data_IF_677660928851
#
_entry.id   IF_677660928851
#
_cell.length_a   1.000
_cell.length_b   1.000
_cell.length_c   1.000
_cell.angle_alpha   90.00
_cell.angle_beta   90.00
_cell.angle_gamma   90.00
#
_symmetry.space_group_name_H-M   'P 1'
#
loop_
_entity.id
_entity.type
_entity.pdbx_description
1 polymer ?
#
# COMPACT_ATOMS: atom_id res chain seq x y z
N UNK A 1 18.35 29.67 48.62
CA UNK A 1 19.42 29.07 48.12
C UNK A 1 18.94 27.76 47.15
N UNK A 2 19.07 27.33 46.07
CA UNK A 2 18.41 26.69 45.06
C UNK A 2 18.04 27.16 43.99
N UNK A 3 19.32 27.80 42.96
CA UNK A 3 18.92 27.79 41.76
C UNK A 3 18.05 26.83 40.79
N UNK A 4 17.32 26.82 39.67
CA UNK A 4 16.81 25.68 38.88
C UNK A 4 17.79 25.69 37.68
N UNK A 5 18.58 24.82 37.40
CA UNK A 5 19.31 24.56 36.17
C UNK A 5 18.30 24.64 35.08
N UNK A 6 19.28 24.92 33.42
CA UNK A 6 18.45 25.22 32.75
C UNK A 6 18.08 24.33 31.52
N UNK A 7 17.52 24.50 31.13
CA UNK A 7 16.92 23.88 29.80
C UNK A 7 17.55 23.67 28.52
N UNK A 8 18.25 22.05 27.69
CA UNK A 8 19.34 22.02 26.54
C UNK A 8 19.21 23.05 25.64
N UNK A 9 19.52 23.62 24.61
CA UNK A 9 19.36 24.43 23.67
C UNK A 9 19.84 23.59 22.29
N UNK A 10 18.93 24.56 21.92
CA UNK A 10 18.44 23.79 20.14
C UNK A 10 19.91 24.04 19.46
N UNK A 11 20.76 22.86 18.76
CA UNK A 11 21.86 23.26 18.21
C UNK A 11 21.65 23.32 16.57
N UNK A 12 21.87 24.61 16.48
CA UNK A 12 21.58 25.18 14.79
C UNK A 12 23.04 24.60 13.90
N UNK A 13 22.31 23.80 12.76
CA UNK A 13 23.41 23.40 11.92
C UNK A 13 24.08 24.35 11.14
N UNK A 14 25.19 24.66 10.47
CA UNK A 14 26.04 25.41 9.88
C UNK A 14 25.66 25.38 8.38
N UNK A 15 25.37 26.38 8.19
CA UNK A 15 25.57 26.86 6.58
C UNK A 15 26.95 26.33 6.06
N UNK A 16 27.07 25.75 4.59
CA UNK A 16 28.27 25.50 3.97
C UNK A 16 28.06 25.97 2.49
N UNK A 17 29.19 27.62 2.22
CA UNK A 17 29.26 28.05 1.15
C UNK A 17 29.87 27.42 0.34
N UNK A 18 29.21 27.66 -1.26
CA UNK A 18 30.62 27.11 -2.69
C UNK A 18 31.69 28.18 -2.81
N UNK A 19 32.76 27.80 -2.86
CA UNK A 19 33.49 28.28 -3.12
C UNK A 19 34.56 27.62 -4.97
N UNK A 20 34.17 28.41 -5.62
CA UNK A 20 34.73 28.30 -7.56
C UNK A 20 35.94 28.00 -7.49
N UNK A 21 36.65 26.87 -8.71
CA UNK A 21 37.67 26.77 -8.86
C UNK A 21 37.77 26.19 -10.23
N UNK A 22 37.37 27.05 -11.58
CA UNK A 22 38.10 26.40 -12.72
C UNK A 22 39.45 26.47 -12.82
N UNK A 23 39.67 25.51 -14.22
CA UNK A 23 41.25 25.72 -14.73
C UNK A 23 40.90 24.37 -16.14
N UNK A 24 41.03 25.17 -17.32
CA UNK A 24 41.80 25.16 -18.29
C UNK A 24 41.89 23.76 -19.39
N UNK A 25 40.98 23.37 -20.42
CA UNK A 25 41.56 23.13 -22.06
C UNK A 25 42.74 22.61 -21.80
N UNK A 26 42.66 21.19 -22.83
CA UNK A 26 43.58 20.81 -23.87
C UNK A 26 42.83 19.95 -24.62
N UNK A 27 42.63 20.29 -26.14
CA UNK A 27 42.10 19.83 -26.87
C UNK A 27 43.55 18.49 -27.85
N UNK A 28 42.29 17.43 -28.37
CA UNK A 28 43.35 17.46 -29.71
C UNK A 28 42.15 16.43 -30.40
N UNK A 29 42.60 16.24 -32.05
CA UNK A 29 41.59 16.38 -32.96
C UNK A 29 41.57 14.97 -33.58
N UNK A 30 40.71 14.59 -34.10
CA UNK A 30 40.48 13.20 -35.44
C UNK A 30 40.94 12.09 -35.09
N UNK A 31 40.19 11.21 -35.46
CA UNK A 31 40.03 10.33 -36.45
C UNK A 31 38.87 9.20 -36.74
N UNK A 32 38.49 8.91 -37.46
CA UNK A 32 37.78 7.71 -38.10
C UNK A 32 36.52 6.92 -36.78
N UNK A 33 35.23 6.63 -37.64
CA UNK A 33 34.59 6.42 -37.38
C UNK A 33 34.72 4.27 -37.77
N UNK A 34 34.14 3.84 -37.46
CA UNK A 34 32.65 2.92 -37.52
C UNK A 34 31.43 3.10 -37.23
N UNK A 35 30.51 2.55 -38.00
CA UNK A 35 28.94 3.02 -38.01
C UNK A 35 28.15 1.35 -37.36
N UNK A 36 27.97 1.84 -36.13
CA UNK A 36 27.34 0.73 -35.29
C UNK A 36 25.49 1.34 -34.94
N UNK A 37 24.88 0.28 -35.49
CA UNK A 37 23.74 0.69 -35.21
C UNK A 37 23.06 0.88 -33.85
N UNK A 38 22.64 1.92 -33.46
CA UNK A 38 22.29 1.79 -32.02
C UNK A 38 20.80 2.12 -31.48
N UNK A 39 19.98 1.92 -31.53
CA UNK A 39 18.90 1.82 -31.29
C UNK A 39 18.77 2.90 -30.34
N UNK A 40 18.06 4.08 -30.03
CA UNK A 40 17.80 4.63 -29.04
C UNK A 40 16.45 4.33 -28.76
N UNK A 41 16.54 4.15 -27.10
CA UNK A 41 15.59 3.69 -26.51
C UNK A 41 14.74 5.72 -25.95
N UNK A 42 13.23 5.16 -26.43
CA UNK A 42 12.24 6.23 -26.68
C UNK A 42 11.86 6.83 -25.01
N UNK A 43 12.85 6.00 -24.12
CA UNK A 43 12.52 6.85 -22.66
C UNK A 43 13.11 8.61 -22.44
N UNK A 44 14.46 8.86 -23.38
CA UNK A 44 14.59 10.04 -23.48
C UNK A 44 14.09 11.09 -24.01
N UNK A 45 12.97 10.76 -24.89
CA UNK A 45 12.14 11.94 -25.44
C UNK A 45 10.40 12.33 -24.82
N UNK A 46 10.18 11.00 -24.20
CA UNK A 46 8.69 11.52 -23.27
C UNK A 46 9.33 12.79 -21.64
N UNK A 47 10.76 12.72 -21.47
CA UNK A 47 10.99 13.04 -20.26
C UNK A 47 11.31 14.49 -20.93
N UNK A 48 11.61 14.88 -22.04
CA UNK A 48 11.91 16.47 -22.53
C UNK A 48 10.55 17.02 -23.23
N UNK A 49 9.29 16.46 -23.61
CA UNK A 49 7.98 16.68 -23.93
C UNK A 49 7.03 16.75 -22.72
N UNK A 50 7.29 16.46 -21.81
CA UNK A 50 6.63 16.78 -20.62
C UNK A 50 6.68 17.69 -19.79
N UNK A 51 8.09 17.62 -19.57
CA UNK A 51 8.43 18.97 -18.86
C UNK A 51 8.39 20.32 -19.88
N UNK A 52 8.83 20.32 -21.16
CA UNK A 52 8.04 20.97 -22.22
C UNK A 52 6.86 21.62 -21.62
N UNK A 53 5.57 20.78 -21.96
CA UNK A 53 4.21 20.87 -22.11
C UNK A 53 4.39 21.65 -20.60
N UNK A 54 4.42 21.30 -19.68
CA UNK A 54 3.99 22.12 -17.89
C UNK A 54 5.17 23.18 -18.25
N UNK A 55 6.30 23.33 -18.73
CA UNK A 55 6.37 24.75 -18.67
C UNK A 55 6.26 25.88 -19.25
N UNK A 56 5.32 25.53 -20.58
CA UNK A 56 4.76 26.46 -21.26
C UNK A 56 3.11 26.48 -20.68
N UNK A 57 2.38 25.49 -20.10
CA UNK A 57 1.45 26.01 -19.30
C UNK A 57 1.43 27.05 -17.81
N UNK A 58 2.49 27.09 -17.26
CA UNK A 58 2.75 27.79 -16.49
C UNK A 58 3.23 28.97 -16.74
N UNK A 59 3.51 29.31 -18.10
CA UNK A 59 4.40 30.92 -18.42
C UNK A 59 3.52 31.62 -18.68
N UNK A 60 1.64 30.95 -19.38
CA UNK A 60 0.98 31.31 -19.90
C UNK A 60 -0.03 31.94 -18.77
N UNK A 61 -0.20 31.21 -17.17
CA UNK A 61 -0.45 31.43 -16.28
C UNK A 61 -0.13 32.97 -15.45
N UNK A 62 1.14 33.46 -16.33
CA UNK A 62 1.93 34.50 -15.82
C UNK A 62 1.10 35.95 -16.25
N UNK A 63 0.89 35.73 -17.26
CA UNK A 63 0.78 37.43 -18.05
C UNK A 63 -1.11 37.23 -18.45
N UNK A 64 -1.95 36.83 -17.99
CA UNK A 64 -3.12 37.12 -18.27
C UNK A 64 -3.54 38.39 -17.63
N UNK A 65 -3.89 39.06 -17.88
CA UNK A 65 -4.95 40.45 -17.47
C UNK A 65 -6.24 40.26 -17.76
N UNK A 66 -7.23 40.40 -17.25
CA UNK A 66 -8.64 40.17 -17.16
C UNK A 66 -8.84 40.69 -18.26
N UNK A 67 -9.41 39.77 -18.73
CA UNK A 67 -10.36 40.08 -19.98
C UNK A 67 -10.42 38.83 -21.10
N UNK A 68 -9.55 38.07 -21.27
CA UNK A 68 -9.63 36.59 -22.10
C UNK A 68 -10.06 35.61 -21.65
N UNK A 69 -10.77 35.13 -20.73
CA UNK A 69 -11.08 33.75 -19.68
C UNK A 69 -11.07 32.97 -20.01
N UNK A 70 -12.65 32.69 -21.77
CA UNK A 70 -13.02 31.75 -22.06
C UNK A 70 -12.21 31.36 -23.66
N UNK A 71 -11.62 32.03 -23.77
CA UNK A 71 -10.86 31.50 -25.30
C UNK A 71 -9.78 30.93 -24.51
N UNK A 72 -8.93 31.50 -23.31
CA UNK A 72 -7.99 30.80 -22.67
C UNK A 72 -8.02 29.27 -21.98
N UNK A 73 -9.38 29.36 -21.71
CA UNK A 73 -10.37 27.89 -21.14
C UNK A 73 -10.45 26.88 -22.03
N UNK A 74 -10.68 27.54 -23.64
CA UNK A 74 -10.94 26.47 -24.38
C UNK A 74 -9.50 26.19 -24.94
N UNK A 75 -8.86 26.57 -25.16
CA UNK A 75 -7.47 25.98 -25.36
C UNK A 75 -6.81 25.20 -24.45
N UNK A 76 -7.15 25.90 -23.01
CA UNK A 76 -6.59 24.51 -21.90
C UNK A 76 -7.50 23.64 -22.33
N UNK A 77 -8.57 23.14 -22.56
CA UNK A 77 -9.44 22.40 -22.79
C UNK A 77 -8.59 21.41 -23.70
N UNK A 78 -8.64 21.79 -24.94
CA UNK A 78 -8.03 21.25 -26.56
C UNK A 78 -6.97 21.00 -25.79
N UNK A 79 -5.66 21.33 -25.05
CA UNK A 79 -4.51 21.02 -24.65
C UNK A 79 -5.19 19.72 -23.54
N UNK A 80 -5.56 19.79 -23.01
CA UNK A 80 -5.34 18.28 -21.82
C UNK A 80 -6.34 17.62 -22.65
N UNK A 81 -7.34 17.25 -23.77
CA UNK A 81 -7.57 16.43 -24.73
C UNK A 81 -6.65 15.46 -25.10
N UNK A 82 -5.51 16.73 -26.08
CA UNK A 82 -4.52 15.62 -26.90
C UNK A 82 -3.60 15.48 -25.73
N UNK A 83 -3.45 16.32 -24.26
CA UNK A 83 -2.78 15.14 -23.15
C UNK A 83 -3.23 14.15 -23.07
N UNK A 84 -4.68 13.78 -22.94
CA UNK A 84 -5.46 12.70 -22.60
C UNK A 84 -5.48 11.89 -23.69
N UNK A 85 -5.18 12.11 -24.94
CA UNK A 85 -4.81 11.06 -26.08
C UNK A 85 -3.50 10.52 -26.31
N UNK A 86 -2.05 11.16 -25.34
CA UNK A 86 -1.10 10.74 -25.50
C UNK A 86 -1.25 9.67 -24.40
N UNK A 87 -1.93 9.71 -23.80
CA UNK A 87 -1.60 7.86 -22.95
C UNK A 87 -2.04 7.05 -23.74
N UNK A 88 -3.17 6.36 -24.58
CA UNK A 88 -3.07 5.86 -25.81
C UNK A 88 -2.42 5.45 -26.97
N UNK A 89 -1.38 5.99 -26.66
CA UNK A 89 -0.24 5.24 -27.45
C UNK A 89 0.42 3.56 -27.76
N UNK A 90 -0.72 2.81 -28.46
CA UNK A 90 -0.80 2.03 -29.11
C UNK A 90 0.54 1.19 -29.41
N UNK A 91 1.29 0.83 -29.35
CA UNK A 91 2.85 0.71 -29.80
C UNK A 91 2.13 -0.82 -30.99
N UNK A 92 1.43 -0.42 -32.36
CA UNK A 92 1.08 -1.55 -32.96
C UNK A 92 2.23 -1.80 -34.27
N UNK A 93 2.80 -2.82 -33.66
CA UNK A 93 4.00 -3.28 -34.71
C UNK A 93 3.34 -4.78 -35.65
N UNK A 94 3.03 -4.56 -36.54
CA UNK A 94 2.66 -5.66 -37.00
C UNK A 94 3.42 -6.54 -38.32
N UNK A 95 3.54 -7.85 -37.76
CA UNK A 95 3.38 -9.00 -39.33
C UNK A 95 2.54 -10.34 -38.89
N UNK A 96 2.10 -11.00 -39.85
CA UNK A 96 1.65 -12.24 -40.04
C UNK A 96 2.35 -12.94 -40.51
N UNK A 97 2.93 -14.13 -40.39
CA UNK A 97 3.19 -15.37 -41.08
C UNK A 97 2.51 -16.26 -41.62
N UNK A 98 3.00 -16.06 -42.91
CA UNK A 98 1.98 -17.06 -44.03
C UNK A 98 2.49 -17.66 -44.69
N UNK A 99 3.54 -18.55 -45.01
CA UNK A 99 4.15 -18.98 -45.63
C UNK A 99 3.40 -19.70 -46.88
N UNK A 100 3.17 -19.26 -47.89
CA UNK A 100 3.44 -20.17 -48.98
C UNK A 100 3.34 -19.20 -50.49
N UNK A 101 4.52 -19.24 -51.53
CA UNK A 101 4.17 -19.50 -52.63
C UNK A 101 3.54 -17.45 -53.58
N UNK A 102 4.87 -17.40 -54.15
CA UNK A 102 4.20 -16.17 -55.31
C UNK A 102 3.69 -14.39 -54.95
N UNK A 103 4.87 -13.75 -55.05
CA UNK A 103 4.78 -13.11 -56.07
C UNK A 103 3.71 -11.21 -56.11
N UNK A 104 2.90 -11.48 -54.54
CA UNK A 104 2.62 -9.80 -54.96
C UNK A 104 1.43 -9.91 -53.00
N UNK A 105 2.61 -9.45 -52.48
CA UNK A 105 2.28 -9.25 -51.14
C UNK A 105 1.39 -7.95 -50.99
N UNK A 106 0.35 -8.44 -51.53
CA UNK A 106 -0.92 -7.41 -50.57
C UNK A 106 -0.51 -7.71 -49.27
N UNK A 107 -0.62 -5.90 -48.28
CA UNK A 107 -0.84 -5.98 -47.06
C UNK A 107 -2.33 -6.03 -46.69
N UNK A 108 -2.78 -7.12 -46.44
CA UNK A 108 -4.24 -7.01 -45.81
C UNK A 108 -4.14 -6.49 -44.15
N UNK A 109 -4.54 -5.36 -44.20
CA UNK A 109 -4.87 -4.45 -42.77
C UNK A 109 -5.94 -5.45 -42.13
N UNK A 110 -5.89 -6.55 -41.39
CA UNK A 110 -6.90 -6.42 -40.26
C UNK A 110 -6.82 -5.60 -39.35
N UNK A 111 -7.15 -4.23 -39.00
CA UNK A 111 -7.47 -3.61 -38.13
C UNK A 111 -7.90 -3.98 -36.66
N UNK A 112 -7.91 -5.06 -36.27
CA UNK A 112 -7.94 -5.94 -35.04
C UNK A 112 -7.58 -5.36 -34.01
N UNK A 113 -7.88 -4.69 -33.11
CA UNK A 113 -7.32 -3.80 -31.79
C UNK A 113 -7.67 -4.96 -30.50
N UNK A 114 -6.72 -5.47 -29.87
CA UNK A 114 -7.06 -5.85 -28.48
C UNK A 114 -7.32 -4.99 -27.52
N UNK A 115 -8.32 -5.14 -26.56
CA UNK A 115 -8.96 -4.20 -25.24
C UNK A 115 -8.40 -5.23 -24.07
N UNK A 116 -8.16 -4.59 -23.17
CA UNK A 116 -7.82 -5.18 -21.98
C UNK A 116 -8.64 -4.27 -20.59
N UNK A 117 -9.65 -4.93 -19.71
CA UNK A 117 -10.18 -3.91 -19.07
C UNK A 117 -10.25 -4.85 -17.56
N UNK A 118 -10.60 -3.84 -17.13
CA UNK A 118 -11.12 -4.25 -14.72
C UNK A 118 -12.35 -3.58 -14.55
N UNK A 119 -13.31 -4.50 -14.70
CA UNK A 119 -14.29 -3.79 -14.29
C UNK A 119 -14.45 -2.91 -12.56
N UNK A 120 -13.75 -2.97 -12.72
CA UNK A 120 -13.46 -2.76 -10.82
C UNK A 120 -11.82 -2.20 -10.65
N UNK A 121 -11.93 -0.61 -10.44
CA UNK A 121 -10.48 -0.06 -10.05
C UNK A 121 -10.27 -1.03 -8.41
N UNK A 122 -10.82 -1.20 -7.74
CA UNK A 122 -10.41 -2.08 -6.77
C UNK A 122 -11.28 -2.61 -6.01
N UNK A 123 -10.94 -4.24 -5.60
CA UNK A 123 -11.65 -5.25 -4.85
C UNK A 123 -11.44 -5.44 -3.16
N UNK A 124 -11.93 -5.12 -2.74
CA UNK A 124 -12.42 -5.49 -1.07
C UNK A 124 -12.69 -6.58 -0.38
N UNK A 125 -11.59 -6.96 0.33
CA UNK A 125 -11.95 -8.58 0.73
C UNK A 125 -11.55 -8.56 2.22
N UNK A 126 -11.71 -10.01 2.97
CA UNK A 126 -11.52 -10.15 3.90
C UNK A 126 -10.25 -11.40 4.17
N UNK A 127 -9.40 -11.47 5.33
CA UNK A 127 -8.16 -12.37 5.21
C UNK A 127 -9.03 -13.52 5.53
N UNK A 128 -8.31 -14.37 4.98
CA UNK A 128 -8.74 -16.09 4.79
C UNK A 128 -9.35 -16.29 3.69
N UNK A 129 -10.46 -14.94 3.44
CA UNK A 129 -11.22 -15.39 1.87
C UNK A 129 -10.63 -15.68 0.39
N UNK A 130 -11.42 -16.05 -0.43
CA UNK A 130 -11.36 -15.81 -1.69
C UNK A 130 -11.87 -14.80 -2.27
N UNK A 131 -10.74 -13.98 -2.78
CA UNK A 131 -10.33 -12.63 -3.70
C UNK A 131 -10.59 -13.00 -5.32
N UNK A 132 -11.76 -12.27 -6.25
CA UNK A 132 -11.90 -12.39 -7.33
C UNK A 132 -11.00 -11.14 -8.22
N UNK A 133 -9.98 -11.07 -9.31
CA UNK A 133 -9.63 -9.76 -9.68
C UNK A 133 -10.33 -9.76 -10.97
N UNK A 134 -10.89 -8.54 -11.34
CA UNK A 134 -11.36 -8.50 -12.41
C UNK A 134 -10.73 -8.47 -13.71
N UNK A 135 -10.27 -9.35 -14.77
CA UNK A 135 -9.97 -8.85 -15.98
C UNK A 135 -10.09 -9.31 -17.38
N UNK A 136 -11.11 -8.47 -18.09
CA UNK A 136 -11.48 -8.92 -19.51
C UNK A 136 -10.94 -8.47 -20.41
N UNK A 137 -11.01 -9.00 -21.85
CA UNK A 137 -10.13 -8.68 -23.04
C UNK A 137 -11.18 -8.98 -24.43
N UNK A 138 -10.91 -8.26 -25.00
CA UNK A 138 -11.95 -8.59 -26.05
C UNK A 138 -10.89 -8.17 -27.57
N UNK A 139 -11.79 -8.28 -28.36
CA UNK A 139 -11.64 -7.70 -29.63
C UNK A 139 -11.98 -6.87 -30.41
N UNK A 140 -11.74 -5.72 -31.17
CA UNK A 140 -12.28 -4.53 -32.25
C UNK A 140 -11.71 -4.55 -33.64
N UNK A 141 -12.42 -5.08 -34.50
CA UNK A 141 -13.78 -6.11 -34.68
C UNK A 141 -13.50 -7.30 -34.30
N UNK A 142 -14.88 -7.91 -33.62
CA UNK A 142 -14.82 -9.12 -33.13
C UNK A 142 -14.02 -10.22 -33.97
N UNK A 143 -13.59 -11.32 -33.35
CA UNK A 143 -12.81 -11.89 -34.35
C UNK A 143 -13.69 -13.25 -34.57
N UNK A 144 -13.49 -14.02 -36.06
CA UNK A 144 -14.24 -14.81 -36.71
C UNK A 144 -13.60 -16.04 -35.63
N UNK A 145 -12.24 -16.17 -35.68
CA UNK A 145 -11.54 -17.65 -34.78
C UNK A 145 -10.99 -16.88 -33.53
N UNK A 146 -10.82 -17.55 -32.36
CA UNK A 146 -10.27 -17.20 -31.40
C UNK A 146 -8.62 -17.36 -31.46
N UNK A 147 -8.39 -16.52 -30.87
CA UNK A 147 -6.50 -16.09 -30.95
C UNK A 147 -5.62 -16.88 -29.63
N UNK A 148 -4.64 -17.61 -29.67
CA UNK A 148 -3.72 -17.72 -28.76
C UNK A 148 -3.32 -16.56 -27.78
N UNK A 149 -4.10 -16.42 -27.16
CA UNK A 149 -3.51 -15.23 -25.91
C UNK A 149 -3.05 -15.66 -24.77
N UNK A 150 -1.44 -15.30 -24.34
CA UNK A 150 -1.20 -15.34 -23.02
C UNK A 150 -1.42 -14.61 -22.22
N UNK A 151 -1.71 -14.54 -20.82
CA UNK A 151 -2.20 -13.88 -20.02
C UNK A 151 -1.50 -14.03 -18.34
N UNK A 152 -0.76 -13.19 -18.09
CA UNK A 152 0.49 -12.69 -17.37
C UNK A 152 -0.46 -11.92 -15.78
N UNK A 153 -0.01 -12.21 -15.27
CA UNK A 153 -0.74 -11.28 -13.75
C UNK A 153 0.78 -10.77 -12.80
N UNK A 154 0.24 -9.79 -12.46
CA UNK A 154 1.84 -8.89 -11.86
C UNK A 154 1.04 -8.42 -10.23
N UNK A 155 1.82 -8.96 -9.40
CA UNK A 155 1.46 -7.91 -8.23
C UNK A 155 2.59 -7.12 -7.58
N UNK A 156 2.58 -5.64 -6.92
CA UNK A 156 3.09 -4.56 -6.09
C UNK A 156 2.41 -4.19 -5.11
N UNK A 157 3.44 -4.57 -3.72
CA UNK A 157 3.37 -4.19 -2.73
C UNK A 157 3.45 -2.28 -2.74
N UNK A 158 3.06 -1.80 -2.12
CA UNK A 158 3.11 -0.07 -1.69
C UNK A 158 4.63 -0.06 -1.92
N UNK A 159 4.98 0.91 -2.97
CA UNK A 159 6.28 1.48 -3.52
C UNK A 159 7.40 -0.21 -3.45
N UNK A 160 6.86 -1.11 -3.58
CA UNK A 160 7.55 -2.45 -3.99
C UNK A 160 7.93 -2.66 -5.51
N UNK A 161 8.99 -3.45 -5.97
CA UNK A 161 9.07 -4.19 -7.32
C UNK A 161 7.55 -5.36 -7.77
N UNK A 162 7.85 -4.92 -8.72
CA UNK A 162 6.68 -5.82 -9.23
C UNK A 162 6.71 -7.43 -9.46
N UNK A 163 6.49 -8.30 -9.03
CA UNK A 163 6.47 -9.17 -9.29
C UNK A 163 5.50 -10.26 -9.93
N UNK A 164 5.57 -11.56 -10.40
CA UNK A 164 5.09 -12.06 -11.56
C UNK A 164 4.08 -13.16 -10.34
N UNK A 165 2.98 -13.47 -10.75
CA UNK A 165 1.78 -14.03 -9.79
C UNK A 165 1.56 -15.36 -10.52
N UNK A 166 0.89 -15.19 -11.34
CA UNK A 166 0.58 -16.30 -12.45
C UNK A 166 0.67 -15.86 -14.07
N UNK A 167 1.34 -16.75 -14.95
CA UNK A 167 1.30 -16.95 -16.57
C UNK A 167 0.44 -18.20 -16.72
N UNK A 168 -0.59 -17.79 -17.85
CA UNK A 168 -1.07 -18.89 -18.16
C UNK A 168 -1.09 -18.83 -19.67
N UNK A 169 -1.33 -20.21 -21.03
CA UNK A 169 -1.24 -19.89 -22.23
C UNK A 169 -2.27 -21.09 -22.36
N UNK A 170 -3.56 -21.12 -23.08
CA UNK A 170 -4.50 -22.14 -23.44
C UNK A 170 -4.45 -22.66 -21.76
N UNK A 171 -4.85 -23.88 -21.75
CA UNK A 171 -4.63 -24.83 -20.53
C UNK A 171 -3.78 -24.78 -19.91
N UNK A 172 -2.35 -24.39 -20.21
CA UNK A 172 -1.50 -24.39 -19.05
C UNK A 172 -1.20 -23.37 -18.36
N UNK A 173 -1.09 -23.19 -17.08
CA UNK A 173 -0.41 -21.96 -16.31
C UNK A 173 0.55 -22.28 -14.97
N UNK A 174 0.91 -21.27 -14.83
CA UNK A 174 2.34 -21.31 -13.46
C UNK A 174 1.74 -20.30 -12.49
N UNK A 175 2.61 -21.14 -11.63
CA UNK A 175 1.72 -19.46 -10.60
C UNK A 175 3.30 -19.45 -9.80
N UNK A 176 3.76 -18.35 -9.15
CA UNK A 176 4.60 -17.65 -8.51
C UNK A 176 4.67 -17.67 -7.22
N UNK A 177 6.18 -16.98 -6.83
CA UNK A 177 6.32 -16.37 -5.13
C UNK A 177 5.37 -17.59 -3.65
N UNK A 178 4.64 -16.31 -3.39
CA UNK A 178 3.96 -16.58 -2.16
C UNK A 178 2.67 -16.86 -2.54
N UNK A 179 2.20 -17.20 -4.19
CA UNK A 179 0.68 -17.28 -4.37
C UNK A 179 0.73 -18.74 -4.74
N UNK A 180 1.67 -19.48 -5.40
CA UNK A 180 1.75 -20.91 -5.66
C UNK A 180 0.67 -22.11 -4.99
N UNK A 181 -0.22 -22.41 -5.60
CA UNK A 181 -1.01 -23.00 -5.22
C UNK A 181 -2.49 -22.41 -4.63
N UNK A 182 -2.32 -21.05 -4.80
CA UNK A 182 -3.31 -20.51 -3.90
C UNK A 182 -4.18 -19.20 -5.11
N UNK A 183 -3.29 -19.33 -6.69
CA UNK A 183 -4.28 -18.71 -7.38
C UNK A 183 -4.52 -19.35 -8.82
N UNK A 184 -5.74 -19.04 -9.37
CA UNK A 184 -6.22 -19.60 -10.66
C UNK A 184 -6.55 -18.93 -11.98
N UNK A 185 -6.55 -18.95 -13.12
CA UNK A 185 -7.50 -17.66 -13.82
C UNK A 185 -9.49 -18.56 -13.95
N UNK A 186 -10.31 -17.39 -13.65
CA UNK A 186 -11.54 -17.68 -13.89
C UNK A 186 -11.85 -17.77 -15.46
N UNK A 187 -12.35 -18.62 -15.97
CA UNK A 187 -12.55 -19.03 -17.59
C UNK A 187 -13.97 -19.44 -17.75
N UNK A 188 -14.79 -18.91 -17.77
CA UNK A 188 -16.44 -19.69 -17.87
C UNK A 188 -16.32 -18.93 -19.56
N UNK A 189 -15.66 -18.27 -20.14
CA UNK A 189 -15.82 -17.99 -21.77
C UNK A 189 -14.77 -17.03 -22.00
N UNK A 190 -14.54 -17.39 -23.33
CA UNK A 190 -13.74 -15.75 -24.32
C UNK A 190 -13.19 -14.89 -23.65
N UNK A 191 -12.62 -14.59 -23.87
CA UNK A 191 -12.05 -13.29 -23.39
C UNK A 191 -11.79 -13.21 -21.84
N UNK A 192 -12.33 -13.94 -21.05
CA UNK A 192 -12.54 -13.96 -19.47
C UNK A 192 -10.98 -14.24 -19.58
N UNK A 193 -10.28 -13.43 -18.21
CA UNK A 193 -8.69 -13.39 -17.35
C UNK A 193 -8.90 -12.72 -16.27
N UNK A 194 -9.70 -12.98 -15.47
CA UNK A 194 -9.95 -12.68 -14.35
C UNK A 194 -8.81 -13.40 -12.96
N UNK A 195 -8.25 -13.19 -12.24
CA UNK A 195 -7.73 -13.92 -11.08
C UNK A 195 -8.29 -14.26 -9.70
N UNK A 196 -8.41 -15.46 -9.77
CA UNK A 196 -8.70 -16.03 -8.56
C UNK A 196 -7.84 -16.23 -7.61
N UNK A 197 -8.09 -15.38 -6.42
CA UNK A 197 -7.02 -15.78 -4.90
C UNK A 197 -7.87 -15.97 -3.87
N UNK A 198 -7.15 -17.60 -3.57
CA UNK A 198 -7.92 -18.50 -2.54
C UNK A 198 -6.89 -18.07 -1.14
N UNK A 199 -7.66 -18.26 -0.15
CA UNK A 199 -6.63 -17.97 0.92
C UNK A 199 -6.31 -16.60 1.43
N UNK A 200 -6.66 -15.18 1.49
CA UNK A 200 -5.97 -14.19 1.51
C UNK A 200 -4.89 -13.88 2.29
N UNK A 201 -3.77 -13.40 2.50
CA UNK A 201 -3.46 -12.91 3.32
C UNK A 201 -2.77 -11.35 3.64
N UNK A 202 -2.21 -11.13 4.81
CA UNK A 202 -2.38 -9.79 5.15
C UNK A 202 -1.47 -9.01 3.98
N UNK A 203 0.14 -10.08 3.45
CA UNK A 203 0.70 -9.38 2.47
C UNK A 203 0.34 -9.33 1.11
N UNK A 204 -0.98 -10.24 0.81
CA UNK A 204 -1.36 -10.12 -0.78
C UNK A 204 -2.20 -8.96 -0.70
N UNK A 205 -2.39 -7.76 -0.05
CA UNK A 205 -2.47 -6.46 -0.30
C UNK A 205 -1.86 -5.72 -1.54
N UNK A 206 -2.48 -4.87 -2.41
CA UNK A 206 -1.61 -4.09 -3.32
C UNK A 206 -1.82 -3.95 -4.52
N UNK A 207 -1.39 -3.93 -5.62
CA UNK A 207 -1.37 -3.66 -7.11
C UNK A 207 -1.32 -4.91 -7.90
N UNK A 208 -2.75 -4.68 -8.48
CA UNK A 208 -2.57 -6.20 -9.53
C UNK A 208 -2.45 -5.90 -10.72
N UNK A 209 -1.59 -6.12 -11.32
CA UNK A 209 -1.83 -6.08 -12.97
C UNK A 209 -1.90 -7.08 -14.14
N UNK A 210 -2.87 -6.75 -15.20
CA UNK A 210 -3.43 -8.39 -15.54
C UNK A 210 -2.52 -7.76 -17.39
N UNK A 211 -2.09 -8.46 -17.80
CA UNK A 211 -1.39 -8.48 -19.26
C UNK A 211 -1.70 -9.32 -20.11
N UNK A 212 -2.19 -8.82 -21.15
CA UNK A 212 -3.04 -10.21 -22.42
C UNK A 212 -1.98 -9.45 -23.16
N UNK A 213 -1.17 -10.50 -23.92
CA UNK A 213 -0.53 -10.57 -24.95
C UNK A 213 -0.44 -11.54 -25.90
N UNK A 214 -0.87 -10.84 -27.24
CA UNK A 214 -1.17 -11.71 -28.76
C UNK A 214 -0.48 -11.57 -29.64
N UNK A 215 0.31 -12.52 -29.29
CA UNK A 215 1.85 -12.43 -30.72
C UNK A 215 2.74 -11.04 -30.00
N UNK A 216 2.61 -9.87 -30.80
CA UNK A 216 3.53 -8.71 -30.66
C UNK A 216 2.54 -7.85 -29.94
N UNK A 217 1.42 -7.98 -29.79
CA UNK A 217 -0.03 -6.93 -29.28
C UNK A 217 0.45 -7.43 -28.20
N UNK A 218 0.57 -6.15 -26.74
CA UNK A 218 0.36 -6.37 -25.51
C UNK A 218 -0.67 -5.31 -24.71
N UNK A 219 -1.54 -5.48 -24.26
CA UNK A 219 -2.38 -4.53 -23.52
C UNK A 219 -2.46 -5.07 -21.93
N UNK A 220 -3.15 -3.92 -21.08
CA UNK A 220 -3.27 -4.23 -19.50
C UNK A 220 -4.03 -3.36 -19.24
N UNK A 221 -4.92 -4.09 -17.80
CA UNK A 221 -5.47 -3.51 -16.75
C UNK A 221 -4.91 -3.86 -15.43
N UNK A 222 -5.55 -2.91 -14.39
CA UNK A 222 -4.67 -2.97 -12.92
C UNK A 222 -6.04 -2.90 -12.15
N UNK A 223 -5.60 -3.18 -11.67
CA UNK A 223 -6.76 -3.70 -10.20
C UNK A 223 -6.03 -3.38 -8.55
N UNK A 224 -6.98 -2.56 -7.74
CA UNK A 224 -6.21 -2.75 -6.55
C UNK A 224 -7.09 -3.53 -5.55
N UNK A 225 -6.01 -4.81 -4.92
CA UNK A 225 -6.89 -5.34 -3.96
C UNK A 225 -6.44 -4.55 -2.30
N UNK A 226 -7.32 -4.62 -1.83
CA UNK A 226 -7.06 -3.77 -0.15
C UNK A 226 -8.19 -5.16 0.27
N UNK A 227 -7.81 -5.07 1.76
CA UNK A 227 -8.69 -5.64 2.92
C UNK A 227 -9.15 -4.83 3.92
N UNK A 228 -10.15 -5.51 4.28
CA UNK A 228 -10.68 -4.82 5.53
C UNK A 228 -10.36 -5.27 6.44
N UNK A 229 -10.04 -4.01 7.33
CA UNK A 229 -9.36 -4.47 8.50
C UNK A 229 -9.57 -3.33 9.66
N UNK A 230 -8.62 -3.34 10.72
CA UNK A 230 -8.67 -1.90 11.90
C UNK A 230 -7.09 -1.76 12.13
N UNK A 231 -6.98 -0.37 11.64
CA UNK A 231 -5.74 0.09 12.33
C UNK A 231 -5.32 0.55 13.68
N UNK A 232 -3.96 0.22 13.95
CA UNK A 232 -4.10 0.44 15.65
C UNK A 232 -2.58 0.84 15.79
N UNK A 233 -2.48 1.99 17.00
CA UNK A 233 -1.11 1.83 17.21
C UNK A 233 -0.62 1.50 17.87
N UNK A 234 1.18 1.45 17.62
CA UNK A 234 1.49 0.13 18.14
C UNK A 234 2.96 0.91 19.05
N UNK A 235 3.06 0.95 20.12
CA UNK A 235 4.40 1.37 20.85
C UNK A 235 5.11 -0.03 21.94
N UNK A 236 6.64 0.18 21.64
CA UNK A 236 7.13 -0.61 22.41
C UNK A 236 7.44 -0.54 23.96
N UNK A 237 7.44 -1.80 25.15
CA UNK A 237 7.78 -1.46 26.93
C UNK A 237 8.72 -0.53 26.91
N UNK A 238 9.56 0.17 26.38
CA UNK A 238 10.75 1.55 26.74
C UNK A 238 9.71 2.47 26.32
N UNK A 239 9.11 2.48 25.96
CA UNK A 239 8.01 3.82 25.57
C UNK A 239 8.17 4.35 23.92
N UNK A 240 8.76 5.79 23.95
CA UNK A 240 7.83 6.31 22.23
C UNK A 240 8.93 6.24 21.39
N UNK A 241 8.74 6.41 20.39
CA UNK A 241 9.91 6.19 19.56
C UNK A 241 11.45 5.62 19.66
N UNK A 242 10.59 4.26 19.35
CA UNK A 242 12.30 3.06 19.36
C UNK A 242 12.27 2.11 18.55
N UNK A 243 11.56 2.62 17.34
CA UNK A 243 11.45 1.32 15.99
C UNK A 243 11.90 2.29 14.85
N UNK A 244 13.09 1.92 14.18
CA UNK A 244 13.25 2.20 12.88
C UNK A 244 12.24 1.26 12.09
N UNK A 245 11.88 1.91 10.97
CA UNK A 245 11.56 1.00 9.71
C UNK A 245 10.94 -0.48 9.54
N UNK A 246 12.12 -1.08 9.88
CA UNK A 246 12.43 -2.66 9.62
C UNK A 246 12.00 -3.50 11.15
N UNK A 247 12.32 -2.21 12.10
CA UNK A 247 12.08 -3.33 13.29
C UNK A 247 9.97 -2.69 13.69
N UNK A 248 9.46 -1.84 13.28
CA UNK A 248 8.29 -1.19 12.83
C UNK A 248 7.49 -2.24 11.83
N UNK A 249 8.36 -2.98 10.86
CA UNK A 249 7.25 -4.41 10.08
C UNK A 249 7.32 -5.19 10.90
N UNK A 250 8.74 -5.45 11.66
CA UNK A 250 8.79 -7.34 12.64
C UNK A 250 7.76 -6.95 13.67
N UNK A 251 7.71 -5.63 14.38
CA UNK A 251 6.39 -5.97 15.54
C UNK A 251 5.48 -5.89 15.02
N UNK A 252 5.10 -5.14 13.91
CA UNK A 252 3.92 -5.28 13.29
C UNK A 252 3.40 -6.95 12.78
N UNK A 253 4.05 -7.57 11.85
CA UNK A 253 4.27 -9.13 11.97
C UNK A 253 3.92 -9.83 13.18
N UNK A 254 4.73 -9.41 13.99
CA UNK A 254 4.82 -10.34 15.06
C UNK A 254 4.14 -10.17 16.02
N UNK A 255 2.64 -9.35 15.87
CA UNK A 255 1.76 -9.01 16.33
C UNK A 255 0.20 -9.14 15.57
N UNK A 256 0.17 -10.65 14.20
CA UNK A 256 -0.31 -10.89 13.58
C UNK A 256 -1.10 -9.90 12.49
N UNK A 257 -0.39 -9.06 12.37
CA UNK A 257 -0.33 -7.83 11.58
C UNK A 257 0.50 -6.95 10.26
N UNK A 258 0.15 -6.38 9.60
CA UNK A 258 0.90 -5.60 9.06
C UNK A 258 1.27 -4.22 8.81
N UNK A 259 2.49 -3.66 8.69
CA UNK A 259 2.18 -1.75 8.47
C UNK A 259 1.17 -1.36 7.99
N UNK A 260 0.31 -0.35 8.76
CA UNK A 260 -0.54 -0.04 7.95
C UNK A 260 -0.05 1.06 6.83
N UNK A 261 -1.27 0.87 5.62
CA UNK A 261 -0.58 2.24 4.16
C UNK A 261 -1.34 3.60 4.48
N UNK A 262 -0.89 4.46 4.14
CA UNK A 262 -1.50 5.93 4.39
C UNK A 262 -3.49 5.37 4.34
N UNK A 263 -3.99 4.69 3.12
CA UNK A 263 -5.02 4.93 2.75
C UNK A 263 -6.01 4.40 3.99
N UNK A 264 -5.80 3.27 4.59
CA UNK A 264 -5.94 2.39 5.89
C UNK A 264 -5.80 3.37 7.28
N UNK A 265 -4.49 4.22 7.10
CA UNK A 265 -4.51 5.13 8.31
C UNK A 265 -5.81 6.27 8.12
N UNK A 266 -5.65 6.95 6.87
CA UNK A 266 -6.74 7.51 6.61
C UNK A 266 -8.37 7.09 7.17
N UNK A 267 -8.88 6.01 6.67
CA UNK A 267 -9.97 5.39 7.07
C UNK A 267 -10.40 4.96 8.43
N UNK A 268 -8.87 4.48 8.81
CA UNK A 268 -8.83 4.91 10.59
C UNK A 268 -9.45 6.04 11.28
N UNK A 269 -8.76 7.10 10.74
CA UNK A 269 -8.98 8.55 11.45
C UNK A 269 -10.15 9.09 11.09
N UNK A 270 -11.13 8.61 9.70
CA UNK A 270 -12.55 9.26 9.38
C UNK A 270 -13.37 8.07 10.31
N UNK A 271 -13.21 7.05 11.04
CA UNK A 271 -13.60 6.33 11.87
C UNK A 271 -13.22 6.76 13.80
N UNK A 272 -12.95 8.00 13.51
CA UNK A 272 -12.41 8.35 14.74
C UNK A 272 -11.37 8.09 15.37
N UNK A 273 -9.94 7.67 15.23
CA UNK A 273 -8.83 7.49 15.23
C UNK A 273 -7.98 9.33 15.60
N UNK A 274 -7.82 8.80 16.90
CA UNK A 274 -7.54 9.79 17.34
C UNK A 274 -5.75 9.44 17.86
N UNK A 275 -4.51 10.18 17.44
CA UNK A 275 -3.45 9.32 18.18
C UNK A 275 -2.16 10.78 18.13
N UNK A 276 -1.43 11.13 18.66
CA UNK A 276 -0.85 12.17 18.93
C UNK A 276 0.83 11.82 18.89
N UNK A 277 1.43 10.46 18.49
CA UNK A 277 2.27 10.20 17.90
C UNK A 277 3.08 9.23 16.63
N UNK A 278 3.78 10.14 16.29
CA UNK A 278 4.45 9.60 14.68
C UNK A 278 4.17 8.05 14.78
N UNK A 279 4.26 7.73 13.79
CA UNK A 279 4.13 6.03 13.28
C UNK A 279 4.49 5.89 12.27
N UNK A 280 5.67 5.21 11.97
CA UNK A 280 5.66 4.61 10.47
C UNK A 280 4.46 4.19 10.02
N UNK A 281 4.57 3.72 9.01
CA UNK A 281 3.54 3.57 7.51
C UNK A 281 3.98 2.14 6.39
N UNK A 282 3.30 1.48 5.82
CA UNK A 282 4.35 0.44 4.91
C UNK A 282 4.92 1.19 3.21
N UNK A 283 4.70 2.13 3.83
CA UNK A 283 5.45 2.64 2.18
C UNK A 283 6.35 3.66 2.64
N UNK A 284 7.08 3.42 3.79
CA UNK A 284 8.40 4.11 4.99
C UNK A 284 7.89 6.40 4.99
N UNK A 285 6.75 6.36 5.13
CA UNK A 285 6.33 7.48 5.39
C UNK A 285 5.98 7.52 6.86
N UNK A 286 6.18 8.92 7.66
CA UNK A 286 6.12 8.69 8.88
C UNK A 286 4.41 9.88 8.79
N UNK A 287 3.32 9.33 9.59
CA UNK A 287 2.14 9.82 9.90
C UNK A 287 1.52 10.04 11.17
N UNK A 288 0.46 10.96 11.40
CA UNK A 288 -0.10 10.44 12.93
C UNK A 288 -1.68 11.46 13.02
N UNK A 289 -2.76 10.69 13.15
CA UNK A 289 -4.22 11.01 12.91
C UNK A 289 -4.21 11.89 13.98
N UNK A 290 -4.88 13.23 13.66
CA UNK A 290 -5.70 13.71 14.65
C UNK A 290 -6.74 14.71 14.29
N UNK A 291 -8.37 13.83 14.96
CA UNK A 291 -9.13 14.33 14.97
C UNK A 291 -10.05 15.61 16.14
N UNK A 292 -9.03 15.84 16.69
CA UNK A 292 -9.44 17.46 17.77
C UNK A 292 -7.96 17.90 17.86
N UNK A 293 -7.65 19.10 17.12
CA UNK A 293 -6.74 20.15 17.46
C UNK A 293 -6.36 20.37 18.69
N UNK A 294 -4.94 20.34 19.20
CA UNK A 294 -4.59 20.70 20.35
C UNK A 294 -3.24 21.01 20.41
N UNK A 295 -2.78 21.91 21.37
CA UNK A 295 -1.10 22.31 21.16
C UNK A 295 -0.07 21.46 21.57
N UNK A 296 0.17 20.01 22.18
CA UNK A 296 0.99 19.22 21.81
C UNK A 296 1.23 18.20 20.86
N UNK A 297 -0.21 18.57 19.62
CA UNK A 297 -0.17 18.04 18.54
C UNK A 297 -0.17 18.68 17.65
N UNK A 298 0.53 19.32 17.10
CA UNK A 298 0.74 20.46 15.87
C UNK A 298 0.10 21.53 15.54
N UNK A 299 -0.13 22.28 17.09
CA UNK A 299 -0.55 23.33 17.39
C UNK A 299 -2.98 23.09 17.68
N UNK A 300 -3.19 24.51 18.55
CA UNK A 300 -4.33 24.52 18.56
C UNK A 300 -5.19 24.83 16.74
N UNK A 301 -3.94 25.56 16.29
CA UNK A 301 -5.28 26.21 15.20
C UNK A 301 -4.84 25.40 13.64
N UNK A 302 -5.04 24.12 13.78
CA UNK A 302 -4.47 23.20 12.68
C UNK A 302 -5.98 22.60 12.28
N UNK A 303 -6.99 22.52 11.33
CA UNK A 303 -7.61 21.80 11.17
C UNK A 303 -7.53 20.32 11.40
N UNK A 304 -8.44 19.28 11.76
CA UNK A 304 -8.59 17.94 11.77
C UNK A 304 -7.69 17.11 10.97
N UNK A 305 -7.27 16.17 10.53
CA UNK A 305 -6.31 15.62 9.79
C UNK A 305 -5.28 14.47 9.82
N UNK A 306 -4.98 14.17 9.20
CA UNK A 306 -3.56 13.26 9.45
C UNK A 306 -1.82 14.52 8.81
N UNK A 307 -1.45 14.17 10.60
CA UNK A 307 0.00 15.01 10.12
C UNK A 307 1.01 14.03 9.58
N UNK A 308 1.56 14.97 8.39
CA UNK A 308 2.85 14.01 7.70
C UNK A 308 4.54 14.34 8.24
N UNK A 309 4.81 13.75 8.03
CA UNK A 309 6.74 13.90 8.07
C UNK A 309 7.14 13.42 7.09
N UNK A 310 6.35 13.06 6.21
CA UNK A 310 6.76 12.64 5.02
C UNK A 310 7.86 11.14 4.95
N UNK A 311 8.58 11.25 3.74
CA UNK A 311 9.36 9.57 3.83
C UNK A 311 10.48 10.12 5.16
N UNK A 312 10.99 9.19 5.65
CA UNK A 312 12.11 9.14 6.40
C UNK A 312 12.99 8.09 6.12
N UNK A 313 14.50 8.10 6.52
CA UNK A 313 15.50 7.28 6.80
C UNK A 313 15.02 6.11 7.32
N UNK A 314 15.09 4.97 7.03
CA UNK A 314 14.42 3.89 7.18
C UNK A 314 15.29 3.10 8.23
N UNK A 315 16.55 3.34 8.75
CA UNK A 315 17.52 2.58 9.58
C UNK A 315 17.97 3.78 10.41
N UNK A 316 17.58 5.31 9.98
CA UNK A 316 18.62 6.17 11.54
C UNK A 316 17.32 6.82 11.69
N UNK A 317 15.97 6.66 11.19
CA UNK A 317 15.08 7.13 12.44
C UNK A 317 14.13 6.29 13.06
N UNK A 318 13.56 6.66 14.73
CA UNK A 318 12.91 5.71 15.24
C UNK A 318 11.43 6.50 15.25
N UNK A 319 10.65 6.10 15.48
CA UNK A 319 9.37 6.64 15.57
C UNK A 319 8.43 5.28 16.26
N UNK A 320 6.95 5.38 16.26
CA UNK A 320 6.20 4.48 16.64
C UNK A 320 5.89 3.82 15.74
N UNK A 321 4.80 2.83 15.46
CA UNK A 321 3.96 2.22 14.57
C UNK A 321 2.81 2.30 14.50
N UNK A 322 2.24 2.17 13.01
CA UNK A 322 0.46 2.22 12.73
C UNK A 322 0.71 0.58 12.29
N UNK A 323 -0.11 -0.35 12.93
CA UNK A 323 -0.54 -1.70 12.64
C UNK A 323 -1.67 -2.15 12.30
N UNK A 324 -1.83 -3.04 10.92
CA UNK A 324 -3.32 -3.22 10.60
C UNK A 324 -2.88 -4.41 10.35
N UNK A 325 -4.56 -4.83 11.17
CA UNK A 325 -4.90 -6.62 11.21
C UNK A 325 -6.24 -6.30 10.34
N UNK A 326 -6.46 -7.88 9.86
CA UNK A 326 -7.93 -8.43 9.39
C UNK A 326 -8.32 -9.03 10.13
N UNK A 327 -9.70 -9.65 9.60
CA UNK A 327 -9.94 -10.74 9.92
C UNK A 327 -9.79 -11.96 10.41
N UNK A 328 -9.85 -12.66 11.84
CA UNK A 328 -8.84 -14.00 12.10
C UNK A 328 -9.84 -15.55 11.56
N UNK A 329 -8.08 -16.24 11.86
CA UNK A 329 -8.90 -17.33 11.60
C UNK A 329 -8.85 -18.20 12.58
N UNK A 330 -9.61 -18.34 13.34
CA UNK A 330 -10.02 -18.00 14.87
C UNK A 330 -10.38 -17.45 15.90
N UNK A 331 -10.97 -17.50 17.26
CA UNK A 331 -11.78 -16.26 18.22
C UNK A 331 -10.30 -16.16 19.54
N UNK A 332 -10.70 -14.85 19.80
CA UNK A 332 -9.90 -14.48 21.05
C UNK A 332 -11.19 -14.76 22.12
N UNK A 333 -10.35 -14.96 23.20
CA UNK A 333 -11.39 -15.16 24.40
C UNK A 333 -11.10 -14.69 25.63
N UNK A 334 -11.55 -14.30 26.83
CA UNK A 334 -11.03 -13.90 27.87
C UNK A 334 -11.18 -14.87 29.27
N UNK A 335 -10.23 -15.12 29.55
CA UNK A 335 -10.04 -15.76 31.01
C UNK A 335 -9.43 -15.00 32.32
N UNK A 336 -9.93 -15.54 33.49
CA UNK A 336 -9.61 -14.89 34.41
C UNK A 336 -9.82 -15.79 35.66
N UNK A 337 -8.98 -15.63 36.66
CA UNK A 337 -9.14 -16.05 38.22
C UNK A 337 -9.48 -15.08 39.17
N UNK A 338 -9.56 -15.94 40.03
CA UNK A 338 -10.46 -15.05 41.48
C UNK A 338 -9.65 -14.17 42.04
N UNK A 339 -8.14 -15.01 42.21
CA UNK A 339 -6.94 -13.78 42.50
C UNK A 339 -6.18 -13.23 41.10
N UNK A 340 -6.81 -13.06 40.42
CA UNK A 340 -6.22 -12.62 38.80
C UNK A 340 -4.98 -13.42 38.51
N UNK A 341 -4.41 -13.40 37.87
CA UNK A 341 -2.98 -13.97 36.95
C UNK A 341 -2.00 -12.88 36.60
N UNK A 342 -0.78 -13.28 37.11
CA UNK A 342 0.19 -12.55 36.57
C UNK A 342 0.67 -13.48 35.21
N UNK A 343 1.36 -12.50 34.66
CA UNK A 343 1.92 -12.81 33.11
C UNK A 343 2.46 -13.70 32.98
N UNK A 344 3.16 -14.41 33.70
CA UNK A 344 3.45 -16.18 33.70
C UNK A 344 2.68 -16.92 33.83
N UNK A 345 1.48 -16.87 35.04
CA UNK A 345 0.41 -17.70 35.03
C UNK A 345 -0.85 -17.83 34.18
N UNK A 346 -0.79 -16.37 33.26
CA UNK A 346 -1.61 -15.86 32.27
C UNK A 346 -1.78 -16.94 31.12
N UNK A 347 0.03 -16.87 30.57
CA UNK A 347 0.71 -18.03 28.96
C UNK A 347 0.09 -19.56 29.74
N UNK A 348 0.61 -19.69 30.66
CA UNK A 348 0.18 -21.02 30.87
C UNK A 348 -1.15 -21.79 31.29
N UNK A 349 -2.24 -20.27 31.76
CA UNK A 349 -3.34 -20.39 32.11
C UNK A 349 -3.76 -20.41 30.27
N UNK A 350 -3.42 -20.31 28.91
CA UNK A 350 -4.13 -20.28 27.86
C UNK A 350 -3.45 -21.62 27.05
N UNK A 351 -2.36 -21.75 27.70
CA UNK A 351 -1.66 -23.51 27.54
C UNK A 351 -2.49 -24.18 27.38
N UNK A 352 -3.14 -24.51 28.89
CA UNK A 352 -3.31 -25.55 29.49
C UNK A 352 -5.07 -25.84 28.93
N UNK A 353 -5.31 -24.95 28.10
CA UNK A 353 -6.88 -24.52 27.20
C UNK A 353 -6.16 -24.83 25.99
N UNK A 354 -5.57 -24.97 25.47
CA UNK A 354 -4.62 -25.64 24.10
C UNK A 354 -4.42 -24.22 23.42
N UNK A 355 -4.89 -22.79 24.03
CA UNK A 355 -4.80 -21.68 23.48
C UNK A 355 -3.57 -21.10 23.68
N UNK A 356 -3.22 -20.12 22.90
CA UNK A 356 -1.67 -19.28 23.24
C UNK A 356 -2.33 -17.75 23.43
N UNK A 357 -1.81 -17.30 23.68
CA UNK A 357 -2.16 -15.47 24.92
C UNK A 357 -2.08 -14.98 23.46
N UNK A 358 -3.27 -14.40 23.37
CA UNK A 358 -3.32 -13.40 22.16
C UNK A 358 -2.13 -12.30 21.86
N UNK A 359 -2.08 -11.87 20.37
CA UNK A 359 -1.25 -10.73 20.33
C UNK A 359 -2.10 -9.60 20.15
N UNK A 360 -1.78 -8.44 20.09
CA UNK A 360 -2.41 -7.07 20.04
C UNK A 360 -3.43 -7.28 18.51
N UNK A 361 -2.81 -7.58 17.51
CA UNK A 361 -3.86 -6.79 16.32
C UNK A 361 -5.04 -8.59 16.43
N UNK A 362 -4.55 -9.58 17.39
CA UNK A 362 -5.88 -10.30 17.06
C UNK A 362 -6.97 -9.94 18.27
N UNK A 363 -6.29 -8.80 19.49
CA UNK A 363 -7.72 -8.09 20.06
C UNK A 363 -8.29 -7.26 19.21
N UNK A 364 -7.61 -6.14 18.42
CA UNK A 364 -8.17 -5.42 17.87
C UNK A 364 -9.22 -5.87 16.62
N UNK A 365 -8.84 -7.61 15.84
CA UNK A 365 -9.67 -7.84 14.88
C UNK A 365 -10.74 -8.69 15.66
N UNK A 366 -10.50 -8.99 16.44
CA UNK A 366 -11.93 -9.39 17.34
C UNK A 366 -12.69 -8.37 17.85
N UNK A 367 -12.28 -7.26 18.19
CA UNK A 367 -13.10 -5.99 18.49
C UNK A 367 -13.47 -5.54 17.37
N UNK A 368 -12.83 -5.57 16.45
CA UNK A 368 -13.69 -4.90 15.33
C UNK A 368 -14.66 -6.16 14.26
N UNK A 369 -14.35 -7.48 14.53
CA UNK A 369 -14.86 -8.20 13.41
C UNK A 369 -15.75 -9.64 14.52
N UNK A 370 -15.13 -9.50 15.54
CA UNK A 370 -16.01 -10.51 16.32
C UNK A 370 -16.90 -10.08 17.63
N UNK A 371 -17.52 -9.21 17.47
CA UNK A 371 -18.16 -8.31 18.56
C UNK A 371 -17.90 -8.34 20.09
N UNK A 372 -16.07 -8.43 20.61
CA UNK A 372 -15.37 -8.87 21.63
C UNK A 372 -15.50 -7.47 22.67
N UNK A 373 -16.20 -7.37 23.38
CA UNK A 373 -16.53 -6.37 24.48
C UNK A 373 -16.30 -6.67 25.84
N UNK A 374 -15.28 -6.76 26.60
CA UNK A 374 -15.22 -6.77 27.85
C UNK A 374 -14.32 -5.77 28.62
N UNK A 375 -15.10 -5.05 29.80
CA UNK A 375 -14.31 -4.02 30.39
C UNK A 375 -13.21 -5.07 31.34
N UNK A 376 -12.73 -5.59 31.32
CA UNK A 376 -11.66 -6.61 32.47
C UNK A 376 -9.88 -6.23 31.26
N UNK A 377 -9.79 -5.55 32.24
CA UNK A 377 -7.80 -5.55 31.89
C UNK A 377 -7.37 -7.02 31.83
N UNK A 378 -7.17 -7.51 30.72
CA UNK A 378 -6.06 -8.42 30.43
C UNK A 378 -4.66 -8.85 29.39
N UNK A 379 -3.83 -9.25 30.07
CA UNK A 379 -2.56 -9.82 29.40
C UNK A 379 -2.65 -10.16 28.13
N UNK A 380 -1.99 -9.23 27.37
CA UNK A 380 -1.49 -10.13 25.73
C UNK A 380 -0.22 -10.41 25.58
N UNK A 381 0.31 -11.07 24.61
CA UNK A 381 1.52 -11.26 24.34
C UNK A 381 2.72 -10.20 24.29
N UNK A 382 2.77 -9.28 23.91
CA UNK A 382 3.22 -8.08 23.92
C UNK A 382 3.75 -7.75 25.20
N UNK A 383 2.97 -8.46 26.57
CA UNK A 383 2.70 -7.92 28.14
C UNK A 383 2.08 -6.70 28.14
N UNK A 384 1.48 -6.11 27.29
CA UNK A 384 0.54 -4.72 27.94
C UNK A 384 -0.44 -5.18 28.36
N UNK A 385 -1.02 -4.54 28.65
CA UNK A 385 -2.51 -4.68 29.39
C UNK A 385 -3.76 -3.87 28.39
N UNK A 386 -4.68 -4.42 27.62
CA UNK A 386 -5.79 -3.99 27.46
C UNK A 386 -6.77 -4.58 27.07
N UNK A 387 -7.79 -4.52 27.50
CA UNK A 387 -9.16 -4.43 27.07
C UNK A 387 -10.23 -3.60 25.97
N UNK A 388 -11.12 -4.10 25.28
CA UNK A 388 -11.88 -3.66 24.15
C UNK A 388 -13.12 -3.23 24.68
N UNK A 389 -13.65 -2.22 23.90
CA UNK A 389 -14.97 -1.77 23.96
C UNK A 389 -15.58 -1.85 23.38
N UNK A 390 -16.92 -2.36 22.71
CA UNK A 390 -17.80 -1.93 21.80
C UNK A 390 -19.00 -0.71 22.22
N UNK A 391 -19.46 -1.48 23.26
CA UNK A 391 -20.54 0.23 23.82
C UNK A 391 -20.13 0.28 25.21
N UNK A 392 -19.78 1.87 25.41
CA UNK A 392 -18.95 2.85 26.17
C UNK A 392 -19.74 2.51 27.32
N UNK A 393 -19.13 2.04 28.58
CA UNK A 393 -20.05 2.68 30.25
C UNK A 393 -19.16 3.24 30.59
N UNK A 394 -19.95 3.77 31.68
CA UNK A 394 -19.58 5.28 32.86
C UNK A 394 -17.83 4.43 33.36
N UNK A 395 -17.79 3.08 33.41
CA UNK A 395 -16.50 2.68 34.81
C UNK A 395 -15.40 1.94 33.19
N UNK A 396 -16.01 2.13 32.34
CA UNK A 396 -15.14 1.28 31.09
C UNK A 396 -13.83 2.23 30.32
N UNK A 397 -13.84 3.37 30.80
CA UNK A 397 -13.11 4.45 30.14
C UNK A 397 -13.56 5.29 29.14
N UNK A 398 -13.43 6.45 28.13
CA UNK A 398 -13.80 7.47 27.76
C UNK A 398 -15.21 6.88 26.89
N UNK A 399 -15.76 7.93 26.32
CA UNK A 399 -17.41 7.19 25.87
C UNK A 399 -17.37 6.94 24.50
N UNK A 400 -15.76 6.87 23.89
CA UNK A 400 -15.59 6.42 22.16
C UNK A 400 -15.79 4.93 22.46
N UNK A 401 -16.11 4.14 21.69
CA UNK A 401 -15.81 2.69 21.12
C UNK A 401 -14.17 2.21 21.14
N UNK A 402 -13.57 1.29 21.57
CA UNK A 402 -12.26 1.45 21.44
C UNK A 402 -11.23 0.68 21.92
N UNK A 403 -10.26 0.11 21.78
CA UNK A 403 -9.13 -0.83 22.76
C UNK A 403 -8.69 -0.11 23.61
N UNK A 404 -8.83 -0.46 24.66
CA UNK A 404 -8.04 0.72 26.01
C UNK A 404 -6.60 0.03 26.08
N UNK A 405 -5.87 0.88 26.08
CA UNK A 405 -4.11 -0.26 26.53
C UNK A 405 -3.74 1.44 28.07
N UNK A 406 -3.25 0.08 28.78
CA UNK A 406 -2.57 0.37 30.09
C UNK A 406 -1.33 0.22 30.11
N UNK A 407 -0.91 0.35 28.86
CA UNK A 407 0.42 0.25 28.51
C UNK A 407 0.93 -0.99 29.12
N UNK A 408 2.20 -1.23 29.79
CA UNK A 408 3.31 -2.19 30.19
C UNK A 408 3.71 -2.59 31.81
N UNK A 409 2.90 -2.48 32.34
CA UNK A 409 2.66 -2.85 34.31
C UNK A 409 3.87 -4.42 34.41
N UNK A 410 4.39 -4.07 35.64
CA UNK A 410 4.94 -5.04 36.43
C UNK A 410 4.04 -6.60 36.10
N UNK A 411 4.89 -7.21 35.38
CA UNK A 411 4.40 -8.87 35.04
C UNK A 411 3.97 -9.07 36.50
N UNK A 412 3.89 -8.86 37.59
CA UNK A 412 4.31 -9.58 38.96
C UNK A 412 2.39 -8.86 39.21
N UNK A 413 1.70 -7.73 38.63
CA UNK A 413 0.16 -7.52 38.96
C UNK A 413 -0.78 -8.43 38.43
N UNK A 414 -1.75 -8.55 39.30
CA UNK A 414 -2.63 -9.99 38.50
C UNK A 414 -3.97 -9.12 37.95
N UNK A 415 -4.46 -9.62 36.52
CA UNK A 415 -5.06 -9.01 36.25
C UNK A 415 -5.64 -10.53 35.03
N UNK A 416 -6.90 -10.36 34.26
CA UNK A 416 -7.34 -11.51 33.17
C UNK A 416 -6.13 -11.83 32.22
N UNK A 417 -6.66 -12.28 30.93
CA UNK A 417 -5.67 -12.83 30.30
C UNK A 417 -6.78 -12.91 29.03
N UNK A 418 -6.03 -12.64 28.06
CA UNK A 418 -6.80 -12.95 26.47
C UNK A 418 -6.64 -13.59 25.51
N UNK A 419 -6.63 -15.27 25.53
CA UNK A 419 -6.48 -16.37 24.38
C UNK A 419 -6.81 -16.34 23.19
N UNK A 420 -6.10 -16.43 22.25
CA UNK A 420 -6.61 -16.91 21.07
C UNK A 420 -6.20 -18.08 20.36
N UNK A 421 -7.70 -19.04 20.33
CA UNK A 421 -7.87 -20.45 19.63
C UNK A 421 -7.87 -20.54 18.06
N UNK A 422 -6.69 -21.00 17.46
CA UNK A 422 -5.99 -21.04 16.16
C UNK A 422 -7.82 -22.29 15.36
N UNK A 423 -8.31 -22.04 14.29
CA UNK A 423 -9.38 -22.89 13.92
C UNK A 423 -8.70 -23.68 13.12
#
# INVERSE_FOLDING_TARGET
MGLPSPAPQEERAPAESAEDSGTKLGGWARKGSPVENKAISDHHLYSSVFRSCVRTTMVVMSRTRRGHCLLACLVQLQLLSDCLAAERYSNGFYYDDNGNGNGKKEIYYNGVRLHVEAAEAAVYAVRGSTAVLPCRYWYEPALSTPRRTRVKWFWQAVNGPETEVLVSMGSRHRSYGGFKGRVRLRRPGPGEASLVIDELRLNDTGRYRCEVIDGLEDQSATVELALRGVVFPYQLPGGRYQLNFHDAQKVCEGQDSALATFEQLFWAWEEGLDWCNAGWLADGTVQYPVTSPREPCGGSNLAPGIRSYGPRHRELHYFDAFCFSSSLTGHVYFLSSPNGLNFTEALQECERDGAQIAKVGQLYASWRFADMDSCDAGWLADGSLRYPIIQPRPNCGPPEPGVRNFGFPSQSQKHGVYCYLAD
#
